data_IF_742050468814
#
_entry.id   IF_742050468814
#
_cell.length_a   1.000
_cell.length_b   1.000
_cell.length_c   1.000
_cell.angle_alpha   90.00
_cell.angle_beta   90.00
_cell.angle_gamma   90.00
#
_symmetry.space_group_name_H-M   'P 1'
#
loop_
_entity.id
_entity.type
_entity.pdbx_description
1 polymer ?
#
# COMPACT_ATOMS: atom_id res chain seq x y z
N UNK A 1 -16.89 2.92 -11.91
CA UNK A 1 -15.90 3.98 -11.31
C UNK A 1 -15.55 5.03 -12.45
N UNK A 2 -16.07 6.12 -11.92
CA UNK A 2 -16.11 7.52 -13.07
C UNK A 2 -14.10 8.11 -13.21
N UNK A 3 -14.22 8.73 -13.77
CA UNK A 3 -13.14 9.34 -14.07
C UNK A 3 -12.70 10.02 -13.22
N UNK A 4 -13.10 10.82 -12.65
CA UNK A 4 -12.75 11.39 -11.63
C UNK A 4 -12.82 10.77 -10.38
N UNK A 5 -13.30 9.79 -9.83
CA UNK A 5 -13.15 8.51 -8.78
C UNK A 5 -12.00 8.16 -8.82
N UNK A 6 -11.78 7.50 -10.09
CA UNK A 6 -10.41 6.72 -10.38
C UNK A 6 -9.38 8.06 -10.55
N UNK A 7 -9.29 9.32 -10.46
CA UNK A 7 -8.33 10.23 -10.14
C UNK A 7 -7.92 10.41 -8.79
N UNK A 8 -9.10 10.65 -8.25
CA UNK A 8 -9.43 10.90 -7.00
C UNK A 8 -8.01 9.77 -6.23
N UNK A 9 -8.46 8.66 -6.36
CA UNK A 9 -7.82 7.33 -5.91
C UNK A 9 -6.46 7.01 -6.38
N UNK A 10 -5.98 7.29 -7.39
CA UNK A 10 -4.98 7.60 -7.87
C UNK A 10 -3.91 8.69 -7.12
N UNK A 11 -4.58 9.68 -6.92
CA UNK A 11 -4.12 11.01 -6.44
C UNK A 11 -3.54 10.60 -4.68
N UNK A 12 -5.25 10.01 -3.85
CA UNK A 12 -4.55 9.52 -2.83
C UNK A 12 -3.46 8.63 -2.80
N UNK A 13 -3.46 7.59 -3.65
CA UNK A 13 -2.55 6.32 -3.30
C UNK A 13 -0.88 7.07 -3.57
N UNK A 14 -0.94 8.30 -4.41
CA UNK A 14 0.61 8.93 -4.65
C UNK A 14 1.12 9.64 -3.41
N UNK A 15 -0.16 10.18 -2.71
CA UNK A 15 0.20 10.83 -1.54
C UNK A 15 0.19 10.03 -0.01
N UNK A 16 -0.53 8.58 -0.55
CA UNK A 16 0.08 7.37 0.43
C UNK A 16 1.59 6.99 0.22
N UNK A 17 1.84 6.65 -1.30
CA UNK A 17 3.40 6.50 -0.97
C UNK A 17 4.11 7.40 -0.95
N UNK A 18 4.09 8.56 -1.20
CA UNK A 18 4.97 9.58 -0.90
C UNK A 18 5.37 9.49 0.67
N UNK A 19 4.06 9.27 1.30
CA UNK A 19 4.43 9.36 3.04
C UNK A 19 4.81 8.06 3.52
N UNK A 20 4.61 7.25 3.54
CA UNK A 20 5.29 5.65 3.59
C UNK A 20 6.51 5.74 3.09
N UNK A 21 7.43 6.38 1.77
CA UNK A 21 8.75 6.20 1.46
C UNK A 21 9.32 6.92 2.81
N UNK A 22 8.67 8.48 3.12
CA UNK A 22 9.27 8.92 4.27
C UNK A 22 10.06 8.11 5.46
N UNK A 23 8.73 6.96 6.02
CA UNK A 23 9.19 6.10 7.00
C UNK A 23 9.49 4.79 6.73
N UNK A 24 9.53 4.13 5.30
CA UNK A 24 9.85 2.90 5.24
C UNK A 24 10.62 3.21 4.30
N UNK A 25 11.89 1.77 4.22
CA UNK A 25 13.21 2.42 3.28
C UNK A 25 12.14 1.62 2.06
N UNK A 26 12.70 1.67 0.72
CA UNK A 26 12.52 1.26 -0.36
C UNK A 26 13.21 0.43 -1.18
N UNK A 27 12.83 -0.60 -1.92
CA UNK A 27 13.67 -1.81 -2.98
C UNK A 27 12.91 -1.69 -4.00
N UNK A 28 13.89 -2.71 -4.83
CA UNK A 28 12.84 -2.73 -6.34
C UNK A 28 13.48 -4.28 -6.13
N UNK A 29 11.57 -4.94 -6.67
CA UNK A 29 12.05 -6.21 -6.68
C UNK A 29 11.27 -6.84 -7.79
N UNK A 30 12.11 -7.50 -8.77
CA UNK A 30 11.13 -8.21 -9.94
C UNK A 30 10.74 -6.96 -10.58
N UNK A 31 11.30 -5.58 -10.84
CA UNK A 31 10.83 -4.62 -12.07
C UNK A 31 9.41 -3.59 -10.69
N UNK A 32 9.45 -3.99 -9.57
CA UNK A 32 8.47 -3.55 -8.38
C UNK A 32 8.91 -2.59 -7.56
N UNK A 33 8.59 -1.25 -7.04
CA UNK A 33 9.16 -0.81 -6.07
C UNK A 33 7.87 -1.22 -4.87
N UNK A 34 8.81 -1.99 -3.61
CA UNK A 34 8.11 -2.34 -2.28
C UNK A 34 9.18 -1.54 -1.04
N UNK A 35 8.18 -1.17 -0.30
CA UNK A 35 8.58 -1.07 1.39
C UNK A 35 9.18 -1.97 2.14
N UNK A 36 10.24 -1.47 2.99
CA UNK A 36 10.90 -2.88 3.84
C UNK A 36 10.04 -2.26 5.30
N UNK A 37 9.23 -3.64 5.80
CA UNK A 37 9.03 -3.27 7.16
C UNK A 37 9.70 -3.36 8.34
N UNK A 38 9.72 -2.85 9.62
CA UNK A 38 10.18 -3.09 10.34
C UNK A 38 10.54 -4.69 11.13
N UNK A 39 9.88 -5.62 10.56
CA UNK A 39 10.27 -6.74 11.19
C UNK A 39 11.20 -7.08 9.78
N UNK A 40 11.16 -6.67 8.46
CA UNK A 40 11.57 -7.22 7.96
C UNK A 40 11.05 -8.10 6.59
N UNK A 41 9.49 -8.08 6.54
CA UNK A 41 8.85 -8.22 5.19
C UNK A 41 8.87 -7.35 4.58
N UNK A 42 8.36 -7.29 3.47
CA UNK A 42 8.31 -6.49 2.12
C UNK A 42 6.30 -6.18 2.31
N UNK A 43 6.33 -4.84 1.56
CA UNK A 43 4.96 -4.61 1.15
C UNK A 43 4.69 -3.63 0.08
N UNK A 44 3.57 -3.73 -0.49
CA UNK A 44 3.00 -2.52 -1.60
C UNK A 44 1.90 -2.04 -1.02
N UNK A 45 1.96 -0.70 -1.69
CA UNK A 45 0.33 -0.10 -1.93
C UNK A 45 -0.18 0.06 -3.51
N UNK A 46 -1.11 -0.20 -3.46
CA UNK A 46 -1.68 -0.46 -4.54
C UNK A 46 -3.60 0.10 -4.70
N UNK A 47 -4.10 0.39 -5.86
CA UNK A 47 -5.54 0.57 -6.40
C UNK A 47 -6.21 -0.49 -6.01
N UNK A 48 -7.83 -0.57 -4.88
CA UNK A 48 -8.27 -1.72 -5.59
C UNK A 48 -8.92 -2.21 -6.40
N UNK A 49 -9.01 -2.54 -7.17
CA UNK A 49 -10.13 -2.92 -8.83
C UNK A 49 -11.48 -2.44 -8.93
N UNK A 50 -12.27 -1.00 -9.26
CA UNK A 50 -13.40 -1.40 -9.17
C UNK A 50 -14.05 -0.45 -7.92
N UNK A 51 -13.57 -0.21 -6.55
CA UNK A 51 -13.91 0.95 -5.69
C UNK A 51 -12.92 1.93 -5.34
N UNK A 52 -13.56 2.71 -4.21
CA UNK A 52 -12.38 3.69 -4.18
C UNK A 52 -11.52 3.73 -2.79
N UNK A 53 -10.49 2.67 -3.53
CA UNK A 53 -10.57 1.81 -1.78
C UNK A 53 -8.64 1.66 -2.40
N UNK A 54 -7.78 1.44 -1.35
CA UNK A 54 -6.27 1.42 -1.54
C UNK A 54 -6.36 0.03 -0.78
N UNK A 55 -5.23 -0.89 -1.03
CA UNK A 55 -4.93 -1.89 -0.61
C UNK A 55 -3.43 -2.57 -0.43
N UNK A 56 -3.05 -2.81 0.96
CA UNK A 56 -1.62 -2.95 1.44
C UNK A 56 -1.45 -4.69 0.85
N UNK A 57 -0.75 -5.16 0.19
CA UNK A 57 0.05 -6.40 -0.10
C UNK A 57 1.22 -6.89 0.57
N UNK A 58 1.24 -8.09 1.26
CA UNK A 58 2.25 -8.39 1.70
C UNK A 58 3.44 -9.58 0.91
N UNK A 59 4.53 -9.38 1.34
CA UNK A 59 5.35 -10.51 1.05
C UNK A 59 6.11 -10.94 2.37
N UNK A 60 6.52 -12.17 2.87
CA UNK A 60 7.40 -12.33 3.64
C UNK A 60 8.70 -12.58 3.37
N UNK A 61 9.15 -12.73 2.23
CA UNK A 61 10.57 -13.13 1.95
C UNK A 61 10.46 -12.27 0.03
N UNK A 62 11.85 -12.31 -0.12
CA UNK A 62 12.29 -11.19 -1.18
C UNK A 62 11.82 -11.95 -2.65
N UNK A 63 11.90 -13.75 -2.53
CA UNK A 63 11.53 -14.64 -3.49
C UNK A 63 10.35 -14.26 -3.56
N UNK A 64 9.21 -14.45 -2.95
CA UNK A 64 7.87 -13.80 -2.95
C UNK A 64 7.19 -12.92 -3.69
N UNK A 65 7.81 -11.27 -3.01
CA UNK A 65 7.91 -10.41 -3.88
C UNK A 65 8.20 -10.38 -5.44
N UNK A 66 9.19 -10.89 -5.52
CA UNK A 66 9.75 -10.66 -6.87
C UNK A 66 8.86 -11.79 -7.52
N UNK A 67 7.79 -12.87 -7.29
CA UNK A 67 7.66 -13.51 -8.20
C UNK A 67 6.14 -13.47 -7.95
N UNK A 68 5.57 -12.41 -7.29
CA UNK A 68 4.21 -11.63 -6.96
C UNK A 68 3.22 -12.46 -6.37
N UNK A 69 3.76 -13.18 -5.54
CA UNK A 69 3.13 -14.41 -4.23
C UNK A 69 2.82 -13.68 -3.17
N UNK A 70 2.05 -12.67 -3.00
CA UNK A 70 1.46 -11.55 -2.13
C UNK A 70 0.01 -11.96 -1.34
N UNK A 71 0.20 -11.37 -0.19
CA UNK A 71 -1.12 -11.63 0.32
C UNK A 71 -2.02 -10.67 0.94
N UNK A 72 -2.95 -10.80 0.47
CA UNK A 72 -3.81 -9.37 0.65
C UNK A 72 -4.17 -8.53 2.13
N UNK A 73 -3.49 -8.00 2.45
CA UNK A 73 -4.14 -6.94 3.78
C UNK A 73 -5.57 -6.26 3.69
N UNK A 74 -5.70 -5.37 4.91
CA UNK A 74 -6.88 -4.58 4.85
C UNK A 74 -7.05 -4.00 3.54
N UNK A 75 -8.33 -3.20 2.92
CA UNK A 75 -8.91 -2.48 2.00
C UNK A 75 -9.11 -0.80 2.91
N UNK A 76 -8.66 0.00 2.58
CA UNK A 76 -8.85 1.51 2.89
C UNK A 76 -9.52 2.53 2.02
N UNK A 77 -10.93 2.47 2.35
CA UNK A 77 -11.82 3.72 1.59
C UNK A 77 -11.69 4.89 1.67
N UNK A 78 -11.59 5.64 0.22
CA UNK A 78 -11.28 7.03 0.56
C UNK A 78 -12.99 7.74 0.98
N UNK A 79 -13.56 7.36 0.80
CA UNK A 79 -15.01 7.90 1.34
C UNK A 79 -15.23 7.95 2.87
N UNK A 80 -14.26 6.86 3.63
CA UNK A 80 -14.67 6.46 5.27
C UNK A 80 -13.07 7.02 5.68
N UNK A 81 -12.67 7.51 5.35
CA UNK A 81 -10.58 7.77 5.81
C UNK A 81 -10.52 9.22 5.33
N UNK A 82 -9.86 10.18 6.20
CA UNK A 82 -9.06 11.23 5.52
C UNK A 82 -7.47 10.70 5.05
N UNK A 83 -6.99 11.71 4.39
CA UNK A 83 -5.48 11.10 4.19
C UNK A 83 -4.63 10.43 5.44
N UNK A 84 -4.89 11.24 6.27
CA UNK A 84 -4.11 11.35 7.76
C UNK A 84 -4.69 10.08 8.65
N UNK A 85 -6.05 9.85 8.58
CA UNK A 85 -6.52 8.93 9.25
C UNK A 85 -6.01 7.04 8.58
N UNK A 86 -5.99 7.62 7.56
CA UNK A 86 -5.57 6.16 6.87
C UNK A 86 -4.53 6.38 6.51
N UNK A 87 -3.34 6.46 6.75
CA UNK A 87 -1.70 6.46 7.26
C UNK A 87 -2.00 6.11 8.22
N UNK A 88 -2.39 6.13 9.53
CA UNK A 88 -2.32 5.97 10.85
C UNK A 88 -3.16 4.61 10.80
N UNK A 89 -4.13 3.98 9.82
CA UNK A 89 -4.52 2.95 10.13
C UNK A 89 -3.95 1.88 9.03
N UNK A 90 -3.40 2.37 8.35
CA UNK A 90 -2.25 1.71 7.35
C UNK A 90 -1.11 1.31 8.17
N UNK A 91 -0.15 2.09 8.70
CA UNK A 91 0.99 2.19 9.72
C UNK A 91 0.45 1.05 11.12
N UNK A 92 -0.32 1.26 11.45
CA UNK A 92 -0.99 0.66 12.25
C UNK A 92 -1.10 -1.06 12.11
N UNK A 93 -1.58 -1.43 10.77
CA UNK A 93 -1.91 -2.70 10.41
C UNK A 93 -0.10 -3.45 10.04
N UNK A 94 0.52 -2.32 9.16
CA UNK A 94 1.74 -2.91 9.03
C UNK A 94 2.95 -3.31 10.04
N UNK A 95 2.42 -2.56 11.19
CA UNK A 95 3.40 -2.47 12.42
C UNK A 95 2.85 -3.42 13.56
N UNK A 96 1.81 -4.58 13.10
CA UNK A 96 0.77 -5.24 13.98
C UNK A 96 1.59 -6.44 14.22
N UNK A 97 2.69 -6.80 13.20
CA UNK A 97 3.30 -8.04 12.85
C UNK A 97 4.33 -8.48 14.22
#
# INVERSE_FOLDING_TARGET
>A
MTSMEKKLTENRLTEVKAALSAKYRTVDLGGEKFFVATDGAFFRVGVFPGVMALVIDYADTEQEARQNALEDGDRFYLDETTLDEMLRLMIAEIERC
#
